data_IF_195308721387
#
_entry.id   IF_195308721387
#
_cell.length_a   1.000
_cell.length_b   1.000
_cell.length_c   1.000
_cell.angle_alpha   90.00
_cell.angle_beta   90.00
_cell.angle_gamma   90.00
#
_symmetry.space_group_name_H-M   'P 1'
#
loop_
_entity.id
_entity.type
_entity.pdbx_description
1 polymer ?
#
# COMPACT_ATOMS: atom_id res chain seq x y z
N UNK A 1 14.01 5.15 1.24
CA UNK A 1 13.02 4.92 2.21
C UNK A 1 13.34 5.48 3.44
N UNK A 2 12.60 6.03 4.52
CA UNK A 2 12.87 6.18 5.59
C UNK A 2 13.10 4.87 5.95
N UNK A 3 14.23 4.81 6.79
CA UNK A 3 14.37 2.92 7.46
C UNK A 3 13.80 3.02 8.91
N UNK A 4 13.44 3.99 9.74
CA UNK A 4 13.22 4.47 11.21
C UNK A 4 11.52 4.13 11.17
N UNK A 5 10.92 3.99 12.72
CA UNK A 5 10.18 3.56 13.22
C UNK A 5 9.23 5.33 12.80
N UNK A 6 9.94 6.17 13.05
CA UNK A 6 9.17 7.93 12.74
C UNK A 6 9.10 7.69 11.50
N UNK A 7 8.87 7.20 10.77
CA UNK A 7 8.38 7.13 9.56
C UNK A 7 6.45 7.08 9.67
N UNK A 8 6.01 7.05 10.44
CA UNK A 8 4.47 6.92 11.22
C UNK A 8 4.36 8.20 11.03
N UNK A 9 5.09 9.42 11.32
CA UNK A 9 5.21 10.82 11.30
C UNK A 9 4.82 11.48 9.84
N UNK A 10 5.41 10.55 8.79
CA UNK A 10 5.47 11.19 7.51
C UNK A 10 4.04 10.38 6.67
N UNK A 11 3.26 9.61 7.63
CA UNK A 11 2.12 8.35 6.64
C UNK A 11 1.41 9.91 6.75
N UNK A 12 0.84 11.08 7.23
CA UNK A 12 0.63 11.73 6.90
C UNK A 12 0.24 12.37 5.61
N UNK A 13 -0.75 12.56 5.19
CA UNK A 13 -0.76 13.34 3.75
C UNK A 13 -0.15 12.74 2.48
N UNK A 14 0.43 11.24 3.39
CA UNK A 14 1.07 10.93 2.09
C UNK A 14 0.62 10.60 0.76
N UNK A 15 -0.91 10.42 0.70
CA UNK A 15 -1.62 10.57 -0.71
C UNK A 15 -1.23 11.57 -1.32
N UNK A 16 -1.03 12.57 -1.15
CA UNK A 16 -0.89 13.89 -1.97
C UNK A 16 0.42 13.73 -1.31
N UNK A 17 1.28 13.41 -1.11
CA UNK A 17 2.89 13.73 -1.54
C UNK A 17 3.29 12.60 -2.12
N UNK A 18 2.39 11.37 -2.44
CA UNK A 18 2.89 10.37 -3.55
C UNK A 18 2.13 11.33 -5.01
N UNK A 19 0.96 12.20 -5.16
CA UNK A 19 0.88 12.72 -5.98
C UNK A 19 1.70 13.79 -6.75
N UNK A 20 2.42 14.39 -5.96
CA UNK A 20 3.25 15.47 -6.01
C UNK A 20 4.75 15.04 -6.14
N UNK A 21 4.98 13.85 -6.04
CA UNK A 21 6.33 13.16 -6.51
C UNK A 21 6.08 12.53 -7.82
N UNK A 22 4.52 12.17 -8.53
CA UNK A 22 4.35 11.68 -9.58
C UNK A 22 4.41 12.94 -10.61
N UNK A 23 3.67 13.76 -9.73
CA UNK A 23 4.13 15.42 -10.84
C UNK A 23 5.02 15.91 -11.13
N UNK A 24 6.00 15.42 -10.36
CA UNK A 24 7.42 16.37 -10.21
C UNK A 24 8.15 14.86 -11.43
N UNK A 25 8.43 13.68 -11.05
CA UNK A 25 8.61 12.75 -11.69
C UNK A 25 8.21 12.60 -13.22
N UNK A 26 7.01 12.49 -13.80
CA UNK A 26 5.99 12.41 -14.70
C UNK A 26 7.23 10.95 -15.59
N UNK A 27 6.52 10.00 -14.80
CA UNK A 27 6.99 8.56 -15.13
C UNK A 27 6.33 8.39 -16.76
N UNK A 28 7.03 8.43 -17.60
CA UNK A 28 6.30 7.56 -19.02
C UNK A 28 6.44 6.05 -19.22
N UNK A 29 6.70 5.27 -18.25
CA UNK A 29 6.12 3.76 -18.07
C UNK A 29 6.80 3.37 -17.00
N UNK A 30 5.11 2.65 -16.63
CA UNK A 30 4.84 1.96 -15.60
C UNK A 30 4.54 0.81 -15.74
N UNK A 31 5.25 -0.08 -14.96
CA UNK A 31 5.56 -1.57 -15.07
C UNK A 31 5.21 -2.16 -13.61
N UNK A 32 4.10 -3.13 -13.82
CA UNK A 32 3.66 -3.89 -12.74
C UNK A 32 3.93 -4.96 -12.90
N UNK A 33 4.44 -6.05 -12.41
CA UNK A 33 4.69 -7.67 -12.05
C UNK A 33 3.41 -7.75 -11.37
N UNK A 34 2.51 -8.84 -11.68
CA UNK A 34 1.69 -9.27 -11.31
C UNK A 34 1.82 -10.69 -11.28
N UNK A 35 2.48 -11.51 -11.51
CA UNK A 35 2.64 -13.14 -11.54
C UNK A 35 2.14 -13.58 -10.19
N UNK A 36 2.60 -12.98 -9.34
CA UNK A 36 1.80 -13.32 -8.41
C UNK A 36 1.32 -12.02 -7.25
N UNK A 37 -0.18 -12.21 -7.18
CA UNK A 37 -0.47 -10.78 -6.14
C UNK A 37 -0.70 -11.49 -4.70
N UNK A 38 -1.01 -10.27 -3.62
CA UNK A 38 -1.60 -10.77 -2.56
C UNK A 38 -2.66 -10.83 -1.58
N UNK A 39 -3.63 -11.59 -1.37
CA UNK A 39 -4.61 -11.63 -1.07
C UNK A 39 -4.95 -11.52 0.88
N UNK A 40 -6.17 -10.97 1.33
CA UNK A 40 -6.31 -10.60 2.74
C UNK A 40 -5.53 -9.53 3.29
N UNK A 41 -4.25 -10.10 3.64
CA UNK A 41 -3.52 -9.06 4.39
C UNK A 41 -2.62 -8.62 4.29
N UNK A 42 -2.26 -8.29 2.78
CA UNK A 42 -1.30 -8.04 1.82
C UNK A 42 -0.92 -6.37 2.32
N UNK A 43 0.32 -6.31 2.19
CA UNK A 43 1.44 -6.44 1.26
C UNK A 43 2.42 -7.49 2.09
N UNK A 44 2.59 -7.45 3.04
CA UNK A 44 3.50 -8.29 4.49
C UNK A 44 3.49 -9.51 3.95
N UNK A 45 2.15 -10.15 3.97
CA UNK A 45 1.78 -11.61 4.25
C UNK A 45 0.00 -11.90 3.92
N UNK A 46 -0.47 -13.09 3.66
CA UNK A 46 -1.48 -12.98 3.21
C UNK A 46 -1.42 -14.32 2.21
N UNK A 47 -2.80 -14.69 1.63
CA UNK A 47 -2.91 -15.97 0.73
C UNK A 47 -2.22 -15.57 -1.12
N UNK A 48 -1.40 -16.22 -1.49
CA UNK A 48 -0.13 -15.45 -2.79
C UNK A 48 -1.30 -16.34 -3.72
N UNK A 49 -1.92 -15.16 -4.48
CA UNK A 49 -2.73 -15.62 -5.43
C UNK A 49 -2.04 -15.46 -6.70
N UNK A 50 -1.84 -16.50 -7.85
CA UNK A 50 -1.13 -16.70 -8.48
C UNK A 50 -2.22 -15.63 -10.02
N UNK A 51 -2.02 -14.88 -10.48
CA UNK A 51 -2.32 -13.93 -11.65
C UNK A 51 -1.81 -14.23 -12.98
N UNK A 52 -0.67 -14.34 -13.20
CA UNK A 52 0.34 -14.31 -14.20
C UNK A 52 -0.48 -13.26 -15.15
N UNK A 53 -0.19 -12.07 -14.75
CA UNK A 53 -0.44 -10.89 -15.93
C UNK A 53 0.59 -9.61 -15.42
N UNK A 54 0.97 -9.28 -16.64
CA UNK A 54 1.72 -8.15 -16.37
C UNK A 54 1.20 -7.04 -17.13
N UNK A 55 1.21 -5.44 -16.22
CA UNK A 55 0.83 -4.21 -16.78
C UNK A 55 1.75 -3.55 -17.38
N UNK A 56 1.33 -2.79 -18.55
CA UNK A 56 2.14 -2.17 -18.91
C UNK A 56 1.50 -0.63 -19.17
N UNK A 57 1.85 1.35 -18.97
CA UNK A 57 0.93 2.03 -19.09
C UNK A 57 1.94 3.39 -19.32
N UNK A 58 1.33 3.76 -20.18
CA UNK A 58 1.94 5.13 -20.15
C UNK A 58 2.18 6.21 -19.24
N UNK A 59 0.76 6.19 -18.32
CA UNK A 59 -0.02 7.14 -17.65
C UNK A 59 0.39 5.96 -16.22
N UNK A 60 0.46 6.81 -14.90
CA UNK A 60 0.53 5.71 -13.40
C UNK A 60 -0.90 6.22 -12.78
N UNK A 61 -1.79 6.89 -13.26
CA UNK A 61 -3.12 6.74 -12.64
C UNK A 61 -3.77 5.85 -13.65
N UNK A 62 -3.60 5.12 -14.43
CA UNK A 62 -4.21 4.39 -15.19
C UNK A 62 -3.39 3.12 -15.06
N UNK A 63 -2.23 3.29 -14.99
CA UNK A 63 -1.83 1.41 -13.93
C UNK A 63 -2.57 1.27 -12.72
N UNK A 64 -2.75 1.92 -11.86
CA UNK A 64 -2.53 1.99 -10.61
C UNK A 64 -4.37 1.81 -10.67
N UNK A 65 -4.82 2.73 -11.71
CA UNK A 65 -6.58 2.02 -11.42
C UNK A 65 -6.84 0.74 -12.28
N UNK A 66 -6.25 0.39 -13.32
CA UNK A 66 -6.39 -0.90 -13.47
C UNK A 66 -5.96 -2.19 -12.98
N UNK A 67 -4.60 -2.22 -12.21
CA UNK A 67 -4.55 -3.11 -11.09
C UNK A 67 -5.66 -2.92 -9.97
N UNK A 68 -6.46 -1.78 -9.52
CA UNK A 68 -7.04 -2.10 -8.90
C UNK A 68 -8.30 -2.90 -8.95
N UNK A 69 -8.85 -2.38 -10.25
CA UNK A 69 -9.79 -3.07 -11.10
C UNK A 69 -9.52 -4.73 -11.53
N UNK A 70 -8.49 -5.09 -12.03
CA UNK A 70 -7.79 -6.39 -11.75
C UNK A 70 -7.69 -6.87 -10.59
N UNK A 71 -7.91 -6.61 -9.20
CA UNK A 71 -8.22 -6.81 -8.13
C UNK A 71 -9.38 -6.41 -7.07
N UNK A 72 -10.43 -6.43 -8.27
CA UNK A 72 -11.75 -6.47 -7.96
C UNK A 72 -12.07 -5.00 -7.08
N UNK A 73 -11.40 -4.32 -6.70
CA UNK A 73 -11.79 -3.00 -5.96
C UNK A 73 -12.06 -1.77 -6.92
N UNK A 74 -13.20 -0.61 -6.84
CA UNK A 74 -13.00 0.32 -7.41
C UNK A 74 -11.68 1.28 -7.26
N UNK A 75 -11.07 1.91 -7.81
CA UNK A 75 -9.50 3.11 -7.76
C UNK A 75 -10.33 4.04 -7.17
N UNK A 76 -11.68 4.73 -6.91
CA UNK A 76 -12.02 5.69 -6.70
C UNK A 76 -12.19 5.51 -5.07
N UNK A 77 -12.06 4.72 -4.66
CA UNK A 77 -12.21 3.94 -3.11
C UNK A 77 -10.37 4.29 -2.07
N UNK A 78 -9.75 4.11 -3.44
CA UNK A 78 -8.37 4.17 -3.31
C UNK A 78 -7.74 5.71 -3.22
N UNK A 79 -7.38 5.97 -1.66
CA UNK A 79 -7.54 7.53 -1.86
C UNK A 79 -6.49 7.76 -2.36
N UNK A 80 -5.30 7.60 -2.68
CA UNK A 80 -3.53 7.54 -3.39
C UNK A 80 -4.12 8.07 -4.91
N UNK A 81 -5.08 6.89 -5.38
CA UNK A 81 -5.67 6.99 -6.56
C UNK A 81 -5.74 8.25 -7.18
N UNK A 82 -7.38 8.23 -6.44
CA UNK A 82 -8.09 8.96 -6.08
C UNK A 82 -7.33 10.65 -6.03
N UNK A 83 -6.58 10.56 -5.25
CA UNK A 83 -5.82 12.13 -5.11
C UNK A 83 -5.33 12.45 -6.32
N UNK A 84 -4.32 11.17 -7.07
CA UNK A 84 -3.78 11.61 -8.38
C UNK A 84 -4.49 12.36 -9.40
N UNK A 85 -5.42 11.59 -9.41
CA UNK A 85 -6.32 11.93 -10.35
C UNK A 85 -7.34 13.31 -9.94
N UNK A 86 -8.13 13.28 -9.02
CA UNK A 86 -8.41 15.25 -8.62
C UNK A 86 -7.04 16.40 -8.82
N UNK A 87 -5.90 15.58 -8.86
CA UNK A 87 -4.56 16.53 -8.68
C UNK A 87 -4.53 17.06 -10.50
N UNK A 88 -4.86 16.05 -11.91
CA UNK A 88 -4.56 15.97 -13.00
C UNK A 88 -3.79 15.47 -13.65
N UNK A 89 -3.42 14.05 -12.43
CA UNK A 89 -2.06 13.29 -13.53
C UNK A 89 -2.60 11.88 -14.37
N UNK A 90 -4.12 12.07 -14.43
CA UNK A 90 -4.54 11.02 -15.27
C UNK A 90 -5.92 10.51 -15.04
N UNK A 91 -6.81 9.88 -15.76
CA UNK A 91 -8.06 9.11 -15.27
C UNK A 91 -8.17 7.80 -14.48
N UNK A 92 -9.30 7.44 -13.39
CA UNK A 92 -9.28 5.92 -13.32
C UNK A 92 -10.94 5.40 -13.65
N UNK A 93 -11.44 6.45 -14.81
CA UNK A 93 -12.11 5.70 -15.68
C UNK A 93 -11.80 5.25 -16.66
N UNK A 94 -11.93 4.09 -16.53
CA UNK A 94 -11.52 2.93 -17.84
C UNK A 94 -11.72 3.16 -19.43
N UNK A 95 -13.01 3.65 -19.35
CA UNK A 95 -13.39 3.92 -20.78
C UNK A 95 -12.51 5.31 -20.96
N UNK A 96 -12.37 6.20 -20.46
CA UNK A 96 -11.03 7.07 -21.28
C UNK A 96 -9.61 6.70 -21.31
N UNK A 97 -9.42 5.42 -21.37
CA UNK A 97 -8.08 4.97 -21.69
C UNK A 97 -7.79 4.44 -22.61
N UNK A 98 -7.12 3.95 -23.75
CA UNK A 98 -6.99 2.71 -24.72
C UNK A 98 -6.62 1.92 -24.27
N UNK A 99 -6.96 0.64 -23.93
CA UNK A 99 -6.35 -0.78 -23.77
C UNK A 99 -6.03 -1.49 -25.27
N UNK A 100 -5.11 -2.33 -25.01
CA UNK A 100 -4.66 -3.39 -25.79
C UNK A 100 -5.19 -4.64 -26.15
N UNK A 101 -5.96 -5.14 -24.69
CA UNK A 101 -6.74 -6.01 -24.43
C UNK A 101 -8.21 -6.15 -23.56
N UNK A 102 -9.05 -7.11 -23.02
CA UNK A 102 -9.97 -7.13 -22.90
C UNK A 102 -9.31 -7.88 -21.22
N UNK A 103 -9.74 -6.66 -20.34
CA UNK A 103 -9.41 -6.92 -19.21
C UNK A 103 -10.44 -7.73 -18.41
N UNK A 104 -11.41 -7.36 -18.25
CA UNK A 104 -12.43 -7.71 -17.64
C UNK A 104 -12.69 -9.87 -17.33
N UNK A 105 -11.78 -10.50 -17.83
CA UNK A 105 -11.73 -11.65 -17.89
C UNK A 105 -10.97 -12.35 -16.73
N UNK A 106 -9.57 -10.66 -16.46
CA UNK A 106 -8.59 -11.02 -16.05
C UNK A 106 -9.37 -11.01 -14.08
N UNK A 107 -9.77 -10.20 -13.97
CA UNK A 107 -10.33 -10.08 -12.68
C UNK A 107 -10.16 -11.06 -11.55
N UNK A 108 -9.66 -11.03 -10.32
CA UNK A 108 -10.18 -11.80 -9.67
C UNK A 108 -10.34 -11.04 -7.94
N UNK A 109 -11.61 -11.53 -7.03
CA UNK A 109 -11.95 -10.45 -6.00
C UNK A 109 -11.15 -11.05 -4.83
N UNK A 110 -10.29 -9.67 -5.13
CA UNK A 110 -9.33 -9.43 -3.38
C UNK A 110 -10.40 -8.85 -1.90
N UNK A 111 -9.98 -9.42 -1.16
CA UNK A 111 -10.92 -9.13 0.19
C UNK A 111 -9.68 -8.28 0.83
N UNK A 112 -9.44 -7.50 1.94
CA UNK A 112 -9.12 -6.79 2.48
C UNK A 112 -9.35 -7.34 4.42
N UNK A 113 -8.32 -7.99 5.00
CA UNK A 113 -8.52 -8.68 6.26
C UNK A 113 -7.86 -7.99 7.10
N UNK A 114 -8.33 -6.95 7.92
CA UNK A 114 -7.06 -6.04 9.01
C UNK A 114 -6.65 -6.92 10.24
N UNK A 115 -5.87 -6.75 11.09
CA UNK A 115 -6.00 -6.83 12.58
C UNK A 115 -6.64 -6.23 13.17
N UNK A 116 -6.45 -6.71 14.72
CA UNK A 116 -6.80 -5.64 15.96
C UNK A 116 -5.34 -4.27 15.64
N UNK A 117 -4.06 -4.87 15.59
CA UNK A 117 -3.25 -3.62 15.52
C UNK A 117 -3.56 -2.95 14.33
N UNK A 118 -3.85 -3.06 13.27
CA UNK A 118 -3.68 -2.27 11.61
C UNK A 118 -5.05 -1.47 12.23
N UNK A 119 -6.32 -1.71 12.73
CA UNK A 119 -7.17 -1.06 13.29
C UNK A 119 -7.36 0.01 14.29
N UNK A 120 -6.11 -0.19 15.46
CA UNK A 120 -5.57 0.61 16.21
C UNK A 120 -4.38 1.34 15.57
N UNK A 121 -3.89 0.89 14.70
CA UNK A 121 -2.90 2.02 14.05
C UNK A 121 -3.29 2.79 13.07
N UNK A 122 -4.46 2.69 12.40
CA UNK A 122 -4.76 3.64 11.64
C UNK A 122 -5.65 4.58 12.51
N UNK A 123 -5.31 5.03 13.56
CA UNK A 123 -6.05 6.04 14.58
C UNK A 123 -4.66 7.36 14.30
N UNK A 124 -3.89 6.32 14.60
CA UNK A 124 -2.42 6.67 14.90
C UNK A 124 -2.08 7.62 13.32
N UNK A 125 -2.59 6.94 11.98
CA UNK A 125 -2.78 7.70 10.73
C UNK A 125 -3.08 8.59 10.38
N UNK A 126 -4.74 8.38 11.03
CA UNK A 126 -5.95 9.44 10.77
C UNK A 126 -5.74 11.32 11.58
N UNK A 127 -4.43 10.98 12.37
CA UNK A 127 -4.44 11.91 13.45
C UNK A 127 -2.70 12.33 14.05
N UNK A 128 -2.35 13.89 13.48
CA UNK A 128 -1.28 13.94 13.85
C UNK A 128 -0.65 14.54 15.03
N UNK A 129 -1.84 15.14 15.66
CA UNK A 129 -1.47 15.31 17.43
C UNK A 129 -1.30 13.88 18.26
N UNK A 130 -1.85 12.72 17.19
CA UNK A 130 -1.86 11.54 18.36
C UNK A 130 -0.68 10.46 17.67
N UNK A 131 -0.32 11.15 16.82
CA UNK A 131 0.56 10.05 15.81
C UNK A 131 2.07 10.68 16.78
N UNK A 132 2.03 12.35 16.65
CA UNK A 132 3.15 12.74 17.57
C UNK A 132 3.17 12.45 19.03
N UNK A 133 2.06 12.80 19.66
CA UNK A 133 2.23 12.07 21.22
C UNK A 133 2.87 10.90 21.59
N UNK A 134 2.07 9.44 20.47
CA UNK A 134 2.62 8.16 20.78
C UNK A 134 3.54 8.10 20.21
N UNK A 135 4.33 9.08 18.76
CA UNK A 135 5.97 8.60 18.48
C UNK A 135 7.01 9.61 19.20
N UNK A 136 6.33 10.52 20.17
CA UNK A 136 7.81 11.29 20.26
C UNK A 136 7.60 11.56 21.76
N UNK A 137 7.00 10.42 22.31
CA UNK A 137 6.28 10.44 23.70
C UNK A 137 8.03 9.55 24.56
N UNK A 138 8.26 9.34 25.82
CA UNK A 138 9.06 7.82 26.04
C UNK A 138 8.40 7.41 26.40
N UNK A 139 6.95 6.70 26.46
CA UNK A 139 6.10 5.54 26.04
C UNK A 139 6.36 5.23 24.99
N UNK A 140 6.79 5.53 23.64
CA UNK A 140 6.85 4.48 22.69
C UNK A 140 7.32 3.34 22.79
N UNK A 141 8.65 2.54 23.45
CA UNK A 141 8.42 1.36 23.50
C UNK A 141 7.53 0.68 24.28
N UNK A 142 7.27 1.15 25.30
CA UNK A 142 6.48 0.80 25.66
C UNK A 142 4.84 0.33 25.10
N UNK A 143 4.71 0.94 23.91
CA UNK A 143 3.46 1.16 23.29
C UNK A 143 3.79 -0.08 22.18
N UNK A 144 4.97 -0.19 21.91
CA UNK A 144 5.22 -0.93 20.66
C UNK A 144 5.83 -2.04 21.29
N UNK A 145 5.88 -2.54 22.36
CA UNK A 145 5.60 -3.80 23.56
C UNK A 145 4.39 -4.28 23.42
N UNK A 146 3.56 -3.10 23.95
CA UNK A 146 2.28 -3.43 23.76
C UNK A 146 1.38 -4.09 22.57
N UNK A 147 1.71 -3.12 22.05
CA UNK A 147 1.59 -3.83 20.43
C UNK A 147 1.99 -5.22 19.56
N UNK A 148 3.32 -5.42 19.38
CA UNK A 148 4.12 -6.68 19.86
C UNK A 148 3.08 -8.27 20.55
N UNK A 149 2.94 -7.89 21.51
CA UNK A 149 2.11 -9.07 22.20
C UNK A 149 0.57 -8.93 21.86
N UNK A 150 -0.05 -8.17 21.30
CA UNK A 150 -1.38 -7.95 20.62
C UNK A 150 -1.14 -8.49 19.07
N UNK A 151 0.06 -8.67 18.12
CA UNK A 151 -0.07 -9.53 17.06
C UNK A 151 -0.50 -10.74 16.81
N UNK A 152 -1.50 -10.86 15.70
CA UNK A 152 -1.28 -12.43 15.28
C UNK A 152 -0.36 -13.28 14.86
N UNK A 153 -0.36 -14.39 15.10
CA UNK A 153 0.25 -15.47 14.81
C UNK A 153 1.25 -15.31 13.36
N UNK A 154 0.23 -15.00 12.91
CA UNK A 154 1.16 -14.60 11.43
C UNK A 154 1.84 -13.24 11.39
N UNK A 155 1.12 -12.81 11.77
CA UNK A 155 2.11 -11.28 11.86
C UNK A 155 3.45 -11.41 12.93
N UNK A 156 3.41 -12.19 13.84
CA UNK A 156 4.85 -12.56 14.72
C UNK A 156 5.48 -13.46 13.76
N UNK A 157 5.00 -14.06 12.98
CA UNK A 157 5.90 -15.00 12.16
C UNK A 157 6.47 -14.24 11.45
N UNK A 158 6.24 -12.96 10.39
CA UNK A 158 6.92 -12.62 9.62
C UNK A 158 7.52 -11.42 10.10
N UNK A 159 7.22 -10.92 11.51
CA UNK A 159 8.14 -10.02 11.69
C UNK A 159 9.67 -10.44 12.59
N UNK A 160 9.73 -12.03 12.19
CA UNK A 160 10.45 -12.72 12.66
C UNK A 160 11.43 -12.93 11.74
N UNK A 161 11.04 -13.42 10.65
CA UNK A 161 11.65 -13.48 9.49
C UNK A 161 12.59 -12.13 8.80
N UNK A 162 11.70 -11.03 8.86
CA UNK A 162 12.58 -9.68 8.70
C UNK A 162 13.40 -9.40 9.84
N UNK A 163 13.39 -9.90 11.01
CA UNK A 163 14.26 -9.49 11.79
C UNK A 163 15.70 -10.20 11.65
N UNK A 164 15.50 -11.41 11.34
CA UNK A 164 16.69 -12.75 10.95
C UNK A 164 17.26 -11.73 9.89
N UNK A 165 16.19 -11.20 8.66
CA UNK A 165 17.42 -11.05 6.98
C UNK A 165 17.72 -9.83 7.92
N UNK A 166 17.43 -9.24 8.37
CA UNK A 166 18.21 -7.82 9.10
C UNK A 166 19.41 -7.65 9.85
N UNK A 167 19.99 -8.84 10.25
CA UNK A 167 20.75 -9.48 10.81
C UNK A 167 21.82 -10.13 9.81
N UNK A 168 21.22 -10.86 8.86
CA UNK A 168 22.05 -11.36 7.62
C UNK A 168 22.81 -10.20 6.85
N UNK A 169 22.88 -8.37 7.05
CA UNK A 169 22.94 -7.76 6.12
C UNK A 169 22.51 -7.69 4.76
N UNK A 170 21.30 -8.40 4.69
CA UNK A 170 20.80 -7.76 3.16
C UNK A 170 19.75 -6.60 3.33
N UNK A 171 20.42 -5.90 3.19
CA UNK A 171 19.88 -4.44 2.94
C UNK A 171 20.57 -2.92 3.03
#
# INVERSE_FOLDING_TARGET
CIPDTMRCLQHQDIDYKLALIARYLKPRIVIVDGTYALDRHGPMYGDAVKTDLLLLSDNTVAADAMGTRLMGFDPRHIRHIAVAERTGLGSTNLNDITLNTEWQRHVKHFTVKRTLVDTVSRLLFCSDALARLVMQSPLTPFVYQVARLLRSKEEKEVAGQLGKTKDIGLY
#
